data_IF_758751874739
#
_entry.id   IF_758751874739
#
_cell.length_a   1.000
_cell.length_b   1.000
_cell.length_c   1.000
_cell.angle_alpha   90.00
_cell.angle_beta   90.00
_cell.angle_gamma   90.00
#
_symmetry.space_group_name_H-M   'P 1'
#
loop_
_entity.id
_entity.type
_entity.pdbx_description
1 polymer ?
#
# COMPACT_ATOMS: atom_id res chain seq x y z
N UNK A 1 -5.97 13.50 12.49
CA UNK A 1 -4.55 13.28 12.83
C UNK A 1 -3.93 12.18 11.98
N UNK A 2 -3.81 12.06 11.12
CA UNK A 2 -3.07 11.07 10.63
C UNK A 2 -1.49 11.33 10.55
N UNK A 3 -0.79 10.20 11.40
CA UNK A 3 1.00 9.47 11.23
C UNK A 3 0.87 8.82 10.18
N UNK A 4 1.68 9.30 9.46
CA UNK A 4 2.31 8.42 8.00
C UNK A 4 3.07 7.01 9.06
N UNK A 5 2.42 6.03 8.76
CA UNK A 5 3.42 5.05 9.22
C UNK A 5 4.31 3.92 8.00
N UNK A 6 5.22 4.72 9.14
CA UNK A 6 6.54 3.84 8.59
C UNK A 6 6.98 1.83 8.61
N UNK A 7 7.49 1.88 7.14
CA UNK A 7 7.59 0.51 7.01
C UNK A 7 8.96 -0.11 7.63
N UNK A 8 9.03 -0.64 8.11
CA UNK A 8 10.58 -1.02 8.32
C UNK A 8 11.19 -3.13 7.81
N UNK A 9 12.54 -2.76 7.32
CA UNK A 9 12.75 -4.15 6.85
C UNK A 9 14.24 -4.32 7.85
N UNK A 10 13.99 -5.42 8.68
CA UNK A 10 15.03 -5.54 9.28
C UNK A 10 16.34 -6.56 8.95
N UNK A 11 17.51 -5.54 8.99
CA UNK A 11 19.05 -5.93 8.30
C UNK A 11 19.72 -5.98 9.35
N UNK A 12 19.88 -6.86 10.16
CA UNK A 12 21.76 -6.46 11.00
C UNK A 12 21.77 -5.34 11.61
N UNK A 13 22.34 -5.29 13.07
CA UNK A 13 22.02 -3.79 13.29
C UNK A 13 23.12 -2.90 13.94
N UNK A 14 23.96 -2.09 12.88
CA UNK A 14 25.64 -1.52 13.58
C UNK A 14 24.86 0.47 12.54
N UNK A 15 24.28 1.47 13.39
CA UNK A 15 24.42 1.96 12.64
C UNK A 15 23.19 3.46 13.33
N UNK A 16 23.49 4.13 14.25
CA UNK A 16 23.29 5.25 14.79
C UNK A 16 23.00 6.51 14.56
N UNK A 17 21.82 7.12 13.73
CA UNK A 17 21.51 8.51 13.12
C UNK A 17 20.70 9.41 13.96
N UNK A 18 20.79 10.29 14.97
CA UNK A 18 20.32 11.14 15.50
C UNK A 18 19.67 12.21 14.36
N UNK A 19 18.33 12.57 14.74
CA UNK A 19 17.63 13.78 14.10
C UNK A 19 17.21 14.49 15.14
N UNK A 20 17.24 15.64 15.37
CA UNK A 20 16.39 16.97 16.26
C UNK A 20 15.78 17.24 15.66
N UNK A 21 15.05 18.15 16.09
CA UNK A 21 13.32 18.21 15.70
C UNK A 21 13.15 19.91 14.51
N UNK A 22 11.88 19.76 14.10
CA UNK A 22 11.29 21.34 13.61
C UNK A 22 10.39 21.86 14.45
N UNK A 23 10.89 23.53 14.47
CA UNK A 23 10.25 24.43 15.07
C UNK A 23 8.70 24.65 14.64
N UNK A 24 7.63 25.12 15.32
CA UNK A 24 6.19 25.23 14.75
C UNK A 24 6.11 27.15 14.60
N UNK A 25 5.80 27.19 13.31
CA UNK A 25 5.10 28.79 12.99
C UNK A 25 3.79 28.86 12.85
N UNK A 26 3.28 29.93 13.58
CA UNK A 26 1.84 30.46 13.58
C UNK A 26 1.10 30.86 12.81
N UNK A 27 -0.09 30.30 12.28
CA UNK A 27 -1.17 30.96 11.19
C UNK A 27 -1.21 32.80 11.22
N UNK A 28 -1.53 33.04 9.94
CA UNK A 28 -2.15 33.99 10.02
C UNK A 28 -3.31 33.60 8.78
N UNK A 29 -4.75 34.28 8.72
CA UNK A 29 -5.68 34.31 8.16
C UNK A 29 -5.93 34.94 7.24
N UNK A 30 -6.03 34.29 5.85
CA UNK A 30 -6.08 36.00 4.94
C UNK A 30 -7.62 35.35 4.34
N UNK A 31 -8.41 36.74 4.32
CA UNK A 31 -9.37 36.64 3.38
C UNK A 31 -9.35 36.84 2.39
N UNK A 32 -9.81 35.78 1.28
CA UNK A 32 -9.85 35.76 -0.02
C UNK A 32 -11.30 36.56 -0.55
N UNK A 33 -10.72 37.82 -0.88
CA UNK A 33 -11.68 38.74 -2.20
C UNK A 33 -12.08 38.12 -3.69
N UNK A 34 -13.11 37.49 -3.91
CA UNK A 34 -13.65 37.48 -5.15
C UNK A 34 -13.74 38.58 -5.95
N UNK A 35 -12.74 37.84 -7.08
CA UNK A 35 -13.05 39.16 -8.51
C UNK A 35 -12.96 38.14 -9.66
N UNK A 36 -13.85 37.89 -10.61
CA UNK A 36 -14.33 37.54 -11.31
C UNK A 36 -13.05 37.45 -12.89
N UNK A 37 -12.36 36.55 -13.63
CA UNK A 37 -11.58 36.72 -14.42
C UNK A 37 -12.81 35.86 -15.17
N UNK A 38 -12.57 37.11 -16.49
CA UNK A 38 -13.09 36.78 -18.17
C UNK A 38 -12.43 35.16 -18.69
N UNK A 39 -13.20 34.95 -19.74
CA UNK A 39 -13.23 33.59 -20.25
C UNK A 39 -12.14 34.13 -21.32
N UNK A 40 -10.67 33.68 -21.36
CA UNK A 40 -9.91 33.63 -22.81
C UNK A 40 -10.08 32.50 -23.05
N UNK A 41 -9.77 31.80 -24.01
CA UNK A 41 -9.84 30.31 -24.79
C UNK A 41 -7.90 30.62 -24.87
N UNK A 42 -7.36 29.43 -24.50
CA UNK A 42 -6.06 28.78 -24.80
C UNK A 42 -5.93 27.45 -25.08
N UNK A 43 -4.60 26.70 -25.45
CA UNK A 43 -4.92 25.84 -26.47
C UNK A 43 -4.53 25.05 -25.57
N UNK A 44 -4.40 23.26 -26.08
CA UNK A 44 -4.63 22.18 -25.05
C UNK A 44 -2.78 22.01 -25.00
N UNK A 45 -2.58 21.77 -23.49
CA UNK A 45 -1.50 20.76 -22.80
C UNK A 45 -2.17 19.49 -22.15
N UNK A 46 -2.31 18.31 -23.15
CA UNK A 46 -3.02 17.27 -22.33
C UNK A 46 -1.98 17.19 -21.03
N UNK A 47 -2.10 17.40 -20.04
CA UNK A 47 -2.13 17.11 -18.84
C UNK A 47 -2.54 15.76 -19.01
N UNK A 48 -1.53 14.75 -18.76
CA UNK A 48 -1.68 13.20 -18.58
C UNK A 48 -1.34 12.87 -17.75
N UNK A 49 -2.59 13.22 -16.76
CA UNK A 49 -3.07 12.69 -15.37
C UNK A 49 -3.17 11.53 -15.84
N UNK A 50 -3.37 10.31 -14.65
CA UNK A 50 -3.81 8.88 -15.20
C UNK A 50 -4.81 8.55 -15.21
N UNK A 51 -5.13 7.97 -16.18
CA UNK A 51 -6.24 7.72 -17.03
C UNK A 51 -7.21 6.73 -16.29
N UNK A 52 -8.18 7.63 -15.10
CA UNK A 52 -8.81 6.96 -14.09
C UNK A 52 -10.14 6.00 -14.99
N UNK A 53 -10.26 6.17 -16.16
CA UNK A 53 -11.46 5.28 -16.79
C UNK A 53 -11.56 4.25 -17.29
N UNK A 54 -9.81 3.64 -17.08
CA UNK A 54 -9.59 2.30 -17.79
C UNK A 54 -9.20 1.21 -16.12
N UNK A 55 -10.30 0.87 -15.54
CA UNK A 55 -10.14 -0.19 -14.80
C UNK A 55 -9.91 -1.43 -15.52
N UNK A 56 -9.19 -2.28 -15.61
CA UNK A 56 -8.65 -3.51 -16.28
C UNK A 56 -9.60 -4.30 -15.55
N UNK A 57 -10.54 -4.95 -16.65
CA UNK A 57 -11.37 -6.12 -16.74
C UNK A 57 -10.93 -7.41 -16.13
N UNK A 58 -9.39 -7.83 -16.91
CA UNK A 58 -9.00 -8.67 -16.44
C UNK A 58 -7.44 -7.84 -15.78
N UNK A 59 -7.15 -9.13 -15.26
CA UNK A 59 -5.52 -9.22 -14.74
C UNK A 59 -4.42 -10.26 -14.76
N UNK A 60 -4.41 -10.24 -16.13
CA UNK A 60 -3.67 -11.34 -16.83
C UNK A 60 -2.00 -11.68 -15.79
N UNK A 61 -1.50 -10.75 -15.62
CA UNK A 61 0.06 -11.39 -14.26
C UNK A 61 -0.31 -11.41 -13.39
N UNK A 62 -1.39 -10.39 -12.81
CA UNK A 62 -1.91 -10.87 -11.12
C UNK A 62 -1.93 -12.52 -10.60
N UNK A 63 -3.11 -12.65 -12.18
CA UNK A 63 -3.16 -13.98 -11.98
C UNK A 63 -2.35 -15.08 -12.07
N UNK A 64 -1.02 -14.81 -13.06
CA UNK A 64 0.15 -15.53 -12.43
C UNK A 64 0.94 -15.56 -11.45
N UNK A 65 0.02 -14.51 -10.40
CA UNK A 65 1.07 -14.80 -9.01
C UNK A 65 0.12 -15.09 -7.92
N UNK A 66 0.86 -16.44 -7.57
CA UNK A 66 0.60 -17.20 -6.30
C UNK A 66 1.29 -16.98 -4.95
N UNK A 67 2.55 -16.35 -4.94
CA UNK A 67 3.35 -16.34 -4.38
C UNK A 67 4.32 -15.31 -4.28
N UNK A 68 5.09 -14.73 -3.54
CA UNK A 68 5.66 -13.51 -3.32
C UNK A 68 7.30 -14.06 -4.60
N UNK A 69 7.24 -15.24 -4.66
CA UNK A 69 8.75 -15.52 -5.43
C UNK A 69 8.24 -15.93 -6.65
N UNK A 70 7.02 -15.32 -7.03
CA UNK A 70 6.95 -15.49 -8.73
C UNK A 70 7.04 -14.21 -8.84
N UNK A 71 6.83 -13.21 -8.25
CA UNK A 71 6.84 -11.68 -8.78
C UNK A 71 8.56 -11.13 -9.56
N UNK A 72 9.39 -12.34 -8.95
CA UNK A 72 10.79 -12.11 -9.47
C UNK A 72 11.32 -12.79 -11.07
N UNK A 73 10.28 -13.04 -11.61
CA UNK A 73 10.55 -13.60 -12.61
C UNK A 73 10.01 -12.20 -13.52
N UNK A 74 9.26 -11.24 -13.37
CA UNK A 74 9.22 -9.98 -13.81
C UNK A 74 9.68 -9.46 -14.07
N UNK A 75 9.75 -8.72 -15.42
CA UNK A 75 10.69 -7.50 -15.54
C UNK A 75 9.93 -6.16 -15.09
N UNK A 76 10.67 -5.25 -14.68
CA UNK A 76 10.50 -4.10 -14.04
C UNK A 76 9.30 -3.57 -14.59
N UNK A 77 8.80 -3.70 -16.24
CA UNK A 77 8.07 -3.32 -17.17
C UNK A 77 6.26 -3.75 -16.60
N UNK A 78 7.10 -5.09 -16.14
CA UNK A 78 5.71 -5.94 -15.94
C UNK A 78 5.40 -5.48 -15.10
N UNK A 79 6.29 -5.36 -13.54
CA UNK A 79 6.07 -4.91 -12.35
C UNK A 79 5.33 -3.77 -12.39
N UNK A 80 5.58 -2.91 -13.18
CA UNK A 80 4.51 -1.70 -13.10
C UNK A 80 2.78 -1.75 -13.61
N UNK A 81 2.80 -2.65 -14.43
CA UNK A 81 1.16 -3.51 -15.02
C UNK A 81 0.71 -3.77 -13.63
N UNK A 82 1.86 -5.09 -13.00
CA UNK A 82 0.89 -5.88 -11.97
C UNK A 82 0.66 -4.70 -10.99
N UNK A 83 1.79 -3.80 -10.59
CA UNK A 83 1.01 -3.15 -9.68
C UNK A 83 -0.23 -2.18 -10.29
N UNK A 84 -0.65 -2.21 -11.48
CA UNK A 84 -1.78 -1.29 -11.56
C UNK A 84 -2.98 -2.18 -11.32
N UNK A 85 -2.74 -3.75 -11.91
CA UNK A 85 -3.52 -4.78 -11.79
C UNK A 85 -3.79 -5.01 -10.20
N UNK A 86 -3.12 -4.79 -9.33
CA UNK A 86 -3.53 -5.34 -7.82
C UNK A 86 -3.63 -4.24 -7.48
N UNK A 87 -3.77 -2.69 -7.68
CA UNK A 87 -4.48 -1.62 -7.46
C UNK A 87 -5.73 -1.79 -7.73
N UNK A 88 -6.16 -2.37 -9.03
CA UNK A 88 -7.64 -2.06 -9.08
C UNK A 88 -8.11 -3.59 -8.36
N UNK A 89 -7.40 -4.47 -8.30
CA UNK A 89 -7.88 -5.83 -7.32
C UNK A 89 -7.86 -5.43 -5.86
N UNK A 90 -7.25 -4.43 -5.49
CA UNK A 90 -7.48 -3.63 -4.03
C UNK A 90 -8.69 -2.80 -3.86
N UNK A 91 -9.15 -2.25 -4.91
CA UNK A 91 -10.28 -1.50 -5.33
C UNK A 91 -11.46 -2.42 -5.00
N UNK A 92 -11.05 -3.19 -6.35
CA UNK A 92 -12.48 -4.40 -6.58
C UNK A 92 -13.18 -5.21 -5.18
N UNK A 93 -12.05 -5.47 -4.37
CA UNK A 93 -12.18 -6.16 -2.94
C UNK A 93 -12.65 -5.27 -1.98
N UNK A 94 -12.26 -4.25 -1.47
CA UNK A 94 -12.46 -3.35 -0.52
C UNK A 94 -13.97 -2.49 -0.62
N UNK A 95 -13.86 -2.21 -1.99
CA UNK A 95 -15.43 -1.95 -2.39
C UNK A 95 -16.97 -2.94 -2.00
N UNK A 96 -16.80 -4.36 -1.98
CA UNK A 96 -17.13 -5.71 -1.74
C UNK A 96 -17.25 -5.34 -0.02
N UNK A 97 -16.54 -4.97 0.56
CA UNK A 97 -16.11 -5.83 1.53
C UNK A 97 -16.18 -4.20 2.88
N UNK A 98 -15.99 -3.47 2.35
CA UNK A 98 -15.73 -2.36 3.32
C UNK A 98 -13.96 -2.43 3.46
N UNK A 99 -13.56 -1.01 4.13
CA UNK A 99 -12.23 -1.30 4.76
C UNK A 99 -11.81 0.05 4.88
N UNK A 100 -10.07 -0.29 4.71
CA UNK A 100 -8.94 0.56 4.69
C UNK A 100 -8.55 1.09 3.54
N UNK A 101 -9.24 1.70 2.06
CA UNK A 101 -8.86 1.70 0.85
C UNK A 101 -7.89 2.52 0.35
N UNK A 102 -7.78 3.86 1.17
CA UNK A 102 -6.89 4.99 1.04
C UNK A 102 -5.74 4.70 1.56
N UNK A 103 -5.15 4.10 2.69
CA UNK A 103 -3.74 3.86 3.23
C UNK A 103 -3.43 2.19 2.24
N UNK A 104 -4.20 1.65 1.72
CA UNK A 104 -4.06 0.40 0.76
C UNK A 104 -3.68 0.84 -0.63
N UNK A 105 -3.98 1.68 -1.04
CA UNK A 105 -3.79 2.44 -2.20
C UNK A 105 -2.28 3.13 -2.75
N UNK A 106 -1.80 3.70 -1.37
CA UNK A 106 -0.68 4.24 -0.72
C UNK A 106 0.56 3.30 -1.01
N UNK A 107 0.51 2.72 -0.45
CA UNK A 107 1.53 1.39 -1.13
C UNK A 107 1.56 0.40 -1.74
N UNK A 108 0.50 0.23 -2.44
CA UNK A 108 0.57 -0.79 -3.68
C UNK A 108 2.37 -1.28 -4.39
N UNK A 109 2.70 0.02 -5.09
CA UNK A 109 3.87 -0.11 -5.32
C UNK A 109 5.07 -0.46 -4.51
N UNK A 110 4.73 0.48 -3.48
CA UNK A 110 5.87 0.04 -2.38
C UNK A 110 6.00 -1.79 -1.91
N UNK A 111 4.59 -2.26 -1.63
CA UNK A 111 4.06 -3.63 -1.59
C UNK A 111 5.27 -4.79 -2.73
N UNK A 112 4.78 -4.35 -4.00
CA UNK A 112 5.14 -4.86 -5.31
C UNK A 112 6.34 -4.57 -4.90
N UNK A 113 7.41 -3.62 -4.61
CA UNK A 113 9.13 -3.37 -4.55
C UNK A 113 9.20 -4.26 -3.43
N UNK A 114 8.93 -4.46 -2.47
CA UNK A 114 9.64 -5.43 -1.47
C UNK A 114 9.31 -7.00 -1.80
N UNK A 115 8.03 -7.29 -2.17
CA UNK A 115 8.39 -8.36 -2.55
C UNK A 115 8.79 -8.93 -3.69
N UNK A 116 9.27 -7.89 -4.77
CA UNK A 116 10.34 -8.40 -5.87
C UNK A 116 12.05 -8.39 -5.04
N UNK A 117 11.84 -7.43 -4.19
CA UNK A 117 13.46 -7.05 -4.05
C UNK A 117 13.62 -8.52 -2.63
N UNK A 118 12.64 -8.82 -1.62
CA UNK A 118 12.89 -9.65 -0.47
C UNK A 118 12.39 -10.79 -0.71
N UNK A 119 13.02 -12.32 -0.44
CA UNK A 119 12.59 -13.30 -0.18
C UNK A 119 11.70 -14.08 0.92
N UNK A 120 10.40 -13.01 1.08
CA UNK A 120 9.40 -13.41 1.89
C UNK A 120 8.80 -14.81 1.43
N UNK A 121 9.23 -15.74 3.02
CA UNK A 121 8.94 -15.44 4.37
C UNK A 121 10.09 -15.19 4.86
N UNK A 122 11.31 -15.82 4.29
CA UNK A 122 12.80 -15.90 5.00
C UNK A 122 12.91 -14.82 5.81
N UNK A 123 12.95 -13.24 4.84
CA UNK A 123 12.92 -12.14 4.76
C UNK A 123 11.41 -12.10 5.78
N UNK A 124 12.00 -10.95 6.88
CA UNK A 124 10.53 -10.54 7.89
C UNK A 124 10.36 -9.60 6.64
N UNK A 125 9.01 -9.18 6.85
CA UNK A 125 7.99 -8.11 6.47
C UNK A 125 7.16 -8.03 7.17
N UNK A 126 7.51 -6.23 8.01
CA UNK A 126 6.35 -6.02 9.34
C UNK A 126 5.62 -5.37 8.83
N UNK A 127 3.92 -4.49 8.75
CA UNK A 127 3.61 -3.81 8.58
C UNK A 127 3.03 -3.13 10.08
N UNK A 128 3.62 -2.13 10.15
CA UNK A 128 3.23 -1.62 11.41
C UNK A 128 1.42 -1.11 11.30
N UNK A 129 0.81 -1.38 12.00
CA UNK A 129 -0.91 -1.12 12.20
C UNK A 129 -1.24 -2.38 11.36
N UNK A 130 -1.37 -2.57 10.27
CA UNK A 130 -1.17 -3.44 8.97
C UNK A 130 -2.87 -3.35 8.23
N UNK A 131 -3.59 -2.04 8.51
CA UNK A 131 -4.56 -1.76 7.74
C UNK A 131 -4.48 -1.43 6.48
N UNK A 132 -2.99 -1.06 6.03
CA UNK A 132 -2.46 -1.02 4.79
C UNK A 132 -2.10 -2.20 4.00
N UNK A 133 -2.01 -3.44 5.10
CA UNK A 133 -2.02 -4.33 4.08
C UNK A 133 -2.43 -5.60 2.87
N UNK A 134 -3.66 -5.00 2.68
CA UNK A 134 -3.95 -5.65 1.63
C UNK A 134 -3.62 -6.22 0.40
N UNK A 135 -2.53 -4.78 -0.64
CA UNK A 135 -1.97 -5.62 -1.84
C UNK A 135 -1.15 -6.48 -0.59
N UNK A 136 -0.76 -6.55 0.19
CA UNK A 136 0.53 -8.07 1.20
C UNK A 136 -0.47 -9.17 0.74
N UNK A 137 -1.59 -9.29 1.47
CA UNK A 137 -2.58 -10.16 1.51
C UNK A 137 -2.99 -11.07 -0.03
N UNK A 138 -2.91 -9.90 -1.15
CA UNK A 138 -3.23 -10.53 -2.16
C UNK A 138 -2.25 -10.81 -2.91
N UNK A 139 -1.16 -10.42 -2.96
CA UNK A 139 0.19 -10.97 -2.72
C UNK A 139 0.69 -11.89 -2.85
N UNK A 140 0.19 -12.77 -1.26
CA UNK A 140 1.07 -13.89 0.06
C UNK A 140 -0.09 -15.09 -0.47
N UNK A 141 -0.69 -15.07 -1.68
CA UNK A 141 -1.80 -16.63 -2.04
C UNK A 141 -3.21 -16.52 -1.28
N UNK A 142 -3.75 -14.79 -0.81
CA UNK A 142 -5.11 -14.89 -0.16
C UNK A 142 -5.71 -13.88 -0.87
N UNK A 143 -5.74 -13.70 -2.26
CA UNK A 143 -6.41 -13.13 -3.20
C UNK A 143 -7.79 -13.81 -3.46
N UNK A 144 -8.09 -15.11 -3.38
CA UNK A 144 -9.20 -15.51 -3.82
C UNK A 144 -9.95 -15.78 -2.27
N UNK A 145 -9.34 -15.21 -1.20
CA UNK A 145 -10.48 -15.08 0.43
C UNK A 145 -10.45 -13.38 0.21
N UNK A 146 -10.36 -12.40 -0.46
CA UNK A 146 -10.40 -11.41 -0.40
C UNK A 146 -11.67 -10.62 0.04
N UNK A 147 -12.99 -11.66 -0.64
CA UNK A 147 -14.40 -11.11 -0.55
C UNK A 147 -14.90 -11.77 1.24
N UNK A 148 -13.84 -12.39 1.52
CA UNK A 148 -14.07 -12.26 3.04
C UNK A 148 -13.66 -11.35 3.88
N UNK A 149 -13.12 -10.49 3.27
CA UNK A 149 -12.04 -9.52 4.18
C UNK A 149 -13.16 -8.69 5.64
N UNK A 150 -12.59 -8.66 6.96
CA UNK A 150 -13.09 -8.38 8.07
C UNK A 150 -14.84 -8.82 8.30
N UNK A 151 -14.83 -9.99 7.62
CA UNK A 151 -16.64 -10.81 7.77
C UNK A 151 -15.73 -11.65 8.98
N UNK A 152 -16.69 -12.65 10.03
CA UNK A 152 -16.69 -13.35 10.23
C UNK A 152 -15.81 -14.80 10.42
N UNK A 153 -15.03 -15.16 10.42
CA UNK A 153 -14.22 -16.43 9.89
C UNK A 153 -13.72 -16.52 8.89
N UNK A 154 -13.37 -15.02 8.68
CA UNK A 154 -13.16 -14.45 7.20
C UNK A 154 -11.60 -14.08 7.44
N UNK A 155 -10.57 -13.30 6.50
CA UNK A 155 -9.56 -12.89 6.41
C UNK A 155 -9.68 -11.34 7.30
N UNK A 156 -8.80 -11.48 7.78
CA UNK A 156 -8.37 -10.27 8.95
C UNK A 156 -8.49 -8.87 8.68
N UNK A 157 -8.98 -7.92 9.19
CA UNK A 157 -8.78 -6.42 8.27
C UNK A 157 -6.89 -5.76 8.54
N UNK A 158 -6.20 -7.02 9.18
CA UNK A 158 -4.89 -6.49 9.60
C UNK A 158 -4.05 -7.65 9.54
N UNK A 159 -2.64 -7.18 9.47
CA UNK A 159 -2.12 -8.71 9.23
C UNK A 159 -1.84 -9.92 10.90
N UNK A 160 -2.09 -11.18 10.66
CA UNK A 160 -2.47 -12.40 11.50
C UNK A 160 -1.71 -13.46 11.50
N UNK A 161 -0.80 -13.44 12.18
CA UNK A 161 -0.02 -14.81 12.02
C UNK A 161 -0.48 -15.92 12.23
N UNK A 162 -1.45 -16.10 12.79
CA UNK A 162 -2.31 -17.76 12.07
C UNK A 162 -2.79 -17.37 11.06
N UNK A 163 -2.92 -16.38 10.46
CA UNK A 163 -3.56 -16.49 8.91
C UNK A 163 -2.88 -16.47 7.58
N UNK A 164 -1.37 -16.63 7.97
CA UNK A 164 0.14 -16.74 6.78
C UNK A 164 0.81 -16.83 7.51
N UNK A 165 1.63 -17.53 6.93
CA UNK A 165 3.50 -17.63 6.97
C UNK A 165 4.10 -16.09 7.28
N UNK A 166 3.31 -15.48 6.20
CA UNK A 166 4.17 -13.76 5.64
C UNK A 166 3.66 -13.18 6.29
N UNK A 167 2.48 -13.02 7.55
CA UNK A 167 1.92 -12.13 8.34
C UNK A 167 3.00 -12.38 9.83
N UNK A 168 4.32 -11.75 9.59
CA UNK A 168 5.22 -11.93 10.81
C UNK A 168 4.92 -11.80 12.09
N UNK A 169 3.88 -10.62 12.25
CA UNK A 169 3.58 -10.03 13.05
C UNK A 169 2.29 -9.43 13.08
N UNK A 170 1.28 -9.27 14.32
CA UNK A 170 -0.39 -9.44 14.41
C UNK A 170 -0.29 -7.68 15.12
N UNK A 171 -0.52 -6.75 14.13
CA UNK A 171 -0.32 -5.22 13.90
C UNK A 171 -2.06 -5.28 14.32
N UNK A 172 -2.11 -3.97 15.29
CA UNK A 172 -3.14 -3.59 15.63
C UNK A 172 -3.26 -2.25 15.99
N UNK A 173 -2.39 -2.00 16.93
CA UNK A 173 -1.64 -0.88 17.45
C UNK A 173 -0.38 -0.02 16.67
N UNK A 174 -0.31 0.81 16.86
CA UNK A 174 0.46 1.59 16.12
C UNK A 174 1.62 1.57 17.31
N UNK A 175 2.87 1.90 16.24
CA UNK A 175 4.08 2.03 16.99
C UNK A 175 4.74 0.44 17.48
N UNK A 176 4.17 -0.11 17.03
CA UNK A 176 4.57 -1.51 17.66
C UNK A 176 5.61 -2.26 16.79
N UNK A 177 5.91 -2.23 15.46
CA UNK A 177 6.57 -2.51 14.66
C UNK A 177 8.26 -2.33 14.58
N UNK A 178 8.62 -1.29 15.23
CA UNK A 178 10.04 -1.05 15.41
C UNK A 178 10.81 -2.47 16.55
N UNK A 179 9.80 -2.79 17.59
CA UNK A 179 10.21 -3.37 18.82
C UNK A 179 9.94 -4.85 18.07
N UNK A 180 9.34 -5.23 17.50
CA UNK A 180 8.63 -6.49 16.77
C UNK A 180 9.70 -6.80 15.54
N UNK A 181 10.50 -5.93 15.65
CA UNK A 181 11.57 -6.61 14.23
C UNK A 181 13.28 -6.39 14.95
N UNK A 182 13.12 -5.91 16.25
CA UNK A 182 14.75 -5.93 16.63
C UNK A 182 15.00 -7.10 17.80
#
# INVERSE_FOLDING_TARGET
MAFTGGLLIGSDPRGVGLFRGCGAVRGERLEVRSSAVSSGGSPSSSSSGPNYDRSPKNTPLLDTISKPADLKRLSVRELKTLSNELRWETIRSVSQTGGHLGSSLGVVELTAALHYVFNAPRDNIVWDVAHQAYPHKILTGRRHRMHTLRKGGGLSGFTKRAESVYDVFGAGHSSTSISAAL
#
